data_IF_339878804134
#
_entry.id   IF_339878804134
#
_cell.length_a   1.000
_cell.length_b   1.000
_cell.length_c   1.000
_cell.angle_alpha   90.00
_cell.angle_beta   90.00
_cell.angle_gamma   90.00
#
_symmetry.space_group_name_H-M   'P 1'
#
loop_
_entity.id
_entity.type
_entity.pdbx_description
1 polymer ?
#
# COMPACT_ATOMS: atom_id res chain seq x y z
N UNK A 1 -16.05 -0.71 22.06
CA UNK A 1 -15.33 -1.21 20.56
C UNK A 1 -13.95 -1.70 20.80
N UNK A 2 -14.34 -2.63 19.54
CA UNK A 2 -12.92 -3.17 19.24
C UNK A 2 -11.51 -2.35 18.88
N UNK A 3 -10.82 -2.44 19.60
CA UNK A 3 -9.66 -1.95 17.98
C UNK A 3 -8.74 -2.60 17.85
N UNK A 4 -9.45 -2.29 15.81
CA UNK A 4 -8.67 -2.70 15.23
C UNK A 4 -7.05 -2.40 14.68
N UNK A 5 -6.19 -3.27 14.83
CA UNK A 5 -4.74 -2.69 14.94
C UNK A 5 -4.41 -3.46 13.54
N UNK A 6 -3.75 -2.78 12.18
CA UNK A 6 -3.16 -3.75 11.19
C UNK A 6 -1.89 -3.33 10.93
N UNK A 7 -1.27 -4.17 10.84
CA UNK A 7 0.39 -4.29 10.72
C UNK A 7 0.72 -4.36 9.02
N UNK A 8 0.68 -3.16 7.93
CA UNK A 8 1.23 -3.46 6.42
C UNK A 8 2.03 -4.90 6.36
N UNK A 9 2.73 -4.64 7.05
CA UNK A 9 3.88 -5.58 6.75
C UNK A 9 3.61 -6.85 6.83
N UNK A 10 2.84 -7.53 7.41
CA UNK A 10 1.84 -8.69 8.08
C UNK A 10 1.20 -8.79 6.79
N UNK A 11 0.31 -8.19 6.31
CA UNK A 11 -0.62 -8.25 5.47
C UNK A 11 0.24 -8.30 3.73
N UNK A 12 1.39 -7.64 3.67
CA UNK A 12 2.49 -8.04 2.44
C UNK A 12 2.80 -9.21 2.44
N UNK A 13 3.02 -10.21 3.65
CA UNK A 13 4.16 -11.05 3.91
C UNK A 13 2.57 -12.54 3.51
N UNK A 14 1.32 -11.75 4.07
CA UNK A 14 0.46 -13.00 3.62
C UNK A 14 -0.02 -13.14 2.23
N UNK A 15 -0.23 -11.98 1.66
CA UNK A 15 -0.21 -11.73 0.16
C UNK A 15 1.03 -12.71 -0.23
N UNK A 16 2.24 -12.31 -0.15
CA UNK A 16 3.31 -13.16 -1.20
C UNK A 16 3.28 -15.11 -0.11
N UNK A 17 2.50 -15.44 1.10
CA UNK A 17 2.64 -16.30 1.19
C UNK A 17 1.40 -16.99 0.32
N UNK A 18 -0.19 -16.51 0.38
CA UNK A 18 -0.64 -17.00 -0.49
C UNK A 18 -0.88 -17.20 -1.85
N UNK A 19 0.22 -16.12 -2.47
CA UNK A 19 0.89 -16.10 -4.08
C UNK A 19 1.76 -17.76 -4.14
N UNK A 20 2.19 -17.92 -2.88
CA UNK A 20 3.35 -19.63 -3.08
C UNK A 20 2.20 -20.33 -2.94
N UNK A 21 1.07 -20.27 -1.77
CA UNK A 21 0.01 -21.72 -2.08
C UNK A 21 -0.62 -21.46 -3.27
N UNK A 22 -0.93 -20.61 -3.96
CA UNK A 22 -1.82 -20.71 -5.58
C UNK A 22 -0.58 -21.30 -6.62
N UNK A 23 0.74 -20.62 -6.52
CA UNK A 23 1.45 -21.32 -7.25
C UNK A 23 1.74 -22.71 -7.15
N UNK A 24 1.62 -23.52 -6.19
CA UNK A 24 1.54 -24.99 -5.59
C UNK A 24 0.29 -25.60 -5.75
N UNK A 25 -0.60 -25.41 -5.82
CA UNK A 25 -1.73 -25.66 -6.13
C UNK A 25 -2.06 -25.51 -7.81
N UNK A 26 -1.95 -24.67 -8.54
CA UNK A 26 -1.71 -24.63 -9.88
C UNK A 26 -0.65 -25.87 -10.48
N UNK A 27 0.57 -26.43 -9.51
CA UNK A 27 1.67 -27.24 -10.17
C UNK A 27 0.81 -28.57 -9.85
N UNK A 28 0.32 -28.59 -8.49
CA UNK A 28 -0.16 -29.68 -8.83
C UNK A 28 -1.66 -30.43 -9.53
N UNK A 29 -2.48 -29.30 -9.97
CA UNK A 29 -3.04 -29.40 -10.66
C UNK A 29 -2.59 -30.01 -12.07
N UNK A 30 -1.59 -29.31 -12.10
CA UNK A 30 -1.35 -29.53 -13.86
C UNK A 30 -0.27 -30.87 -13.80
N UNK A 31 0.06 -31.35 -12.53
CA UNK A 31 1.01 -32.87 -12.69
C UNK A 31 0.04 -33.75 -12.53
N UNK A 32 -1.25 -33.44 -12.07
CA UNK A 32 -2.62 -34.50 -11.79
C UNK A 32 -2.79 -34.56 -13.05
N UNK A 33 -3.95 -33.59 -13.68
CA UNK A 33 -4.24 -32.95 -14.94
C UNK A 33 -4.43 -34.47 -15.91
N UNK A 34 -3.30 -35.35 -16.48
CA UNK A 34 -3.05 -36.03 -17.23
C UNK A 34 -4.04 -37.05 -16.92
N UNK A 35 -3.53 -37.14 -15.91
CA UNK A 35 -4.18 -38.61 -15.36
C UNK A 35 -5.73 -38.84 -15.01
N UNK A 36 -6.13 -37.34 -14.76
CA UNK A 36 -7.29 -37.35 -14.23
C UNK A 36 -8.44 -37.50 -14.67
N UNK A 37 -7.76 -36.43 -16.27
CA UNK A 37 -8.85 -36.36 -17.64
C UNK A 37 -8.69 -37.44 -18.44
N UNK A 38 -8.04 -38.50 -18.57
CA UNK A 38 -8.31 -39.98 -19.21
C UNK A 38 -7.89 -40.99 -18.43
N UNK A 39 -8.87 -41.32 -17.68
CA UNK A 39 -9.01 -42.34 -16.82
C UNK A 39 -9.18 -43.57 -17.69
N UNK A 40 -8.19 -44.73 -17.78
CA UNK A 40 -8.65 -46.06 -18.16
C UNK A 40 -9.73 -46.61 -17.23
N UNK A 41 -10.98 -47.53 -18.46
CA UNK A 41 -11.76 -48.48 -17.73
C UNK A 41 -11.05 -49.70 -16.91
N UNK A 42 -11.49 -50.33 -15.64
CA UNK A 42 -11.05 -51.33 -15.30
C UNK A 42 -11.03 -52.39 -15.90
N UNK A 43 -12.10 -52.89 -16.44
CA UNK A 43 -12.41 -53.91 -17.13
C UNK A 43 -13.19 -53.32 -18.67
N UNK A 44 -13.43 -54.18 -19.49
CA UNK A 44 -13.54 -54.25 -21.28
C UNK A 44 -15.54 -53.69 -21.20
N UNK A 45 -15.87 -53.84 -19.75
CA UNK A 45 -17.38 -53.80 -20.15
C UNK A 45 -17.96 -52.37 -20.13
N UNK A 46 -19.27 -52.27 -20.39
CA UNK A 46 -19.92 -51.26 -20.70
C UNK A 46 -19.99 -50.53 -19.53
N UNK A 47 -19.86 -51.23 -18.51
CA UNK A 47 -19.91 -49.87 -17.16
C UNK A 47 -18.67 -49.43 -16.54
N UNK A 48 -17.95 -50.59 -16.57
CA UNK A 48 -16.54 -50.36 -16.62
C UNK A 48 -16.12 -48.42 -17.35
N UNK A 49 -16.35 -48.85 -18.46
CA UNK A 49 -16.06 -47.61 -19.74
C UNK A 49 -16.93 -46.41 -19.15
N UNK A 50 -18.41 -46.44 -18.94
CA UNK A 50 -19.24 -45.15 -18.27
C UNK A 50 -18.49 -44.83 -16.89
N UNK A 51 -18.02 -45.42 -16.09
CA UNK A 51 -17.60 -44.91 -14.95
C UNK A 51 -16.21 -44.67 -15.31
N UNK A 52 -15.36 -44.56 -16.10
CA UNK A 52 -13.95 -43.96 -16.57
C UNK A 52 -14.49 -42.73 -17.35
N UNK A 53 -15.47 -42.51 -18.11
CA UNK A 53 -16.06 -41.23 -18.67
C UNK A 53 -16.67 -40.38 -17.65
N UNK A 54 -17.34 -40.88 -16.54
CA UNK A 54 -18.17 -40.28 -15.79
C UNK A 54 -17.02 -39.44 -14.71
N UNK A 55 -15.47 -40.48 -14.41
CA UNK A 55 -14.33 -39.38 -13.64
C UNK A 55 -13.99 -38.54 -14.51
N UNK A 56 -13.90 -39.17 -15.48
CA UNK A 56 -12.88 -37.52 -16.88
C UNK A 56 -13.53 -36.64 -17.08
N UNK A 57 -15.02 -37.15 -16.67
CA UNK A 57 -15.97 -35.33 -17.02
C UNK A 57 -16.12 -34.84 -15.88
N UNK A 58 -15.98 -35.63 -14.32
CA UNK A 58 -16.12 -35.14 -13.16
C UNK A 58 -14.52 -34.37 -13.41
N UNK A 59 -14.01 -35.00 -13.33
CA UNK A 59 -12.45 -34.29 -13.50
C UNK A 59 -12.00 -32.72 -14.22
N UNK A 60 -12.76 -32.99 -15.25
CA UNK A 60 -12.88 -32.02 -16.32
C UNK A 60 -13.89 -30.68 -15.45
N UNK A 61 -14.57 -30.78 -15.13
CA UNK A 61 -15.69 -30.01 -14.60
C UNK A 61 -14.93 -29.36 -13.15
N UNK A 62 -14.42 -29.98 -12.23
CA UNK A 62 -13.52 -29.39 -11.30
C UNK A 62 -12.08 -28.50 -11.57
N UNK A 63 -11.57 -29.11 -12.76
CA UNK A 63 -10.45 -28.00 -12.94
C UNK A 63 -10.99 -26.95 -13.77
N UNK A 64 -12.27 -26.93 -14.29
CA UNK A 64 -12.85 -25.78 -14.58
C UNK A 64 -13.33 -24.97 -13.45
N UNK A 65 -13.56 -25.70 -12.35
CA UNK A 65 -14.20 -24.26 -11.23
C UNK A 65 -12.87 -24.35 -10.60
N UNK A 66 -11.35 -25.20 -10.42
CA UNK A 66 -10.51 -24.42 -9.75
C UNK A 66 -9.61 -23.83 -10.78
N UNK A 67 -10.01 -23.30 -11.94
CA UNK A 67 -9.29 -22.44 -13.34
C UNK A 67 -10.05 -20.87 -12.41
N UNK A 68 -11.50 -20.92 -12.51
CA UNK A 68 -12.27 -19.93 -11.81
C UNK A 68 -11.45 -19.75 -10.42
N UNK A 69 -11.57 -20.23 -9.58
CA UNK A 69 -10.94 -20.14 -8.12
C UNK A 69 -9.22 -19.76 -7.99
N UNK A 70 -9.08 -19.83 -8.62
CA UNK A 70 -7.08 -19.68 -9.43
C UNK A 70 -7.09 -17.86 -9.41
N UNK A 71 -8.36 -17.63 -10.15
CA UNK A 71 -8.56 -16.65 -10.85
C UNK A 71 -8.87 -15.39 -9.59
N UNK A 72 -10.17 -16.15 -8.60
CA UNK A 72 -10.14 -15.01 -7.84
C UNK A 72 -9.23 -15.25 -6.85
N UNK A 73 -8.36 -16.02 -6.18
CA UNK A 73 -7.39 -15.94 -5.60
C UNK A 73 -6.16 -15.03 -6.16
N UNK A 74 -6.08 -14.96 -6.97
CA UNK A 74 -5.11 -13.72 -7.74
C UNK A 74 -5.66 -12.21 -7.61
N UNK A 75 -7.09 -11.99 -7.55
CA UNK A 75 -7.68 -11.11 -7.06
C UNK A 75 -7.80 -10.53 -6.24
N UNK A 76 -7.70 -11.62 -5.18
CA UNK A 76 -7.95 -11.49 -3.91
C UNK A 76 -6.48 -11.05 -3.10
N UNK A 77 -5.46 -11.56 -4.06
CA UNK A 77 -4.04 -11.54 -3.21
C UNK A 77 -3.78 -9.91 -3.64
N UNK A 78 -4.25 -9.52 -5.03
CA UNK A 78 -3.85 -8.12 -5.70
C UNK A 78 -4.22 -7.14 -4.71
N UNK A 79 -5.71 -6.95 -4.39
CA UNK A 79 -6.04 -6.21 -3.43
C UNK A 79 -5.96 -6.36 -1.86
N UNK A 80 -5.27 -7.65 -1.20
CA UNK A 80 -4.68 -7.48 -0.06
C UNK A 80 -3.40 -6.65 0.25
N UNK A 81 -2.11 -6.68 -1.16
CA UNK A 81 -1.41 -6.13 -0.93
C UNK A 81 -1.48 -4.66 -1.77
N UNK A 82 -2.87 -4.06 -2.44
CA UNK A 82 -3.26 -2.83 -2.63
C UNK A 82 -3.45 -2.26 -0.96
N UNK A 83 -4.42 -2.98 -0.38
CA UNK A 83 -4.78 -2.69 1.21
C UNK A 83 -3.50 -2.19 1.95
N UNK A 84 -2.88 -3.28 1.91
CA UNK A 84 -1.64 -3.21 2.81
C UNK A 84 -0.78 -1.84 2.18
N UNK A 85 -0.50 -1.67 1.18
CA UNK A 85 0.28 -0.04 0.74
C UNK A 85 -0.98 0.84 0.92
N UNK A 86 -2.01 0.74 1.09
CA UNK A 86 -3.09 2.12 1.58
C UNK A 86 -2.97 2.00 3.45
N UNK A 87 -2.92 0.76 3.91
CA UNK A 87 -3.16 1.11 4.96
C UNK A 87 -1.45 1.46 5.72
N UNK A 88 -0.63 1.11 4.94
CA UNK A 88 0.91 2.06 5.36
C UNK A 88 0.94 3.23 4.96
N UNK A 89 0.32 3.87 3.67
CA UNK A 89 0.33 5.77 2.91
C UNK A 89 -0.80 6.18 4.11
N UNK A 90 -1.78 5.68 4.71
CA UNK A 90 -2.25 6.25 5.62
C UNK A 90 -1.58 6.64 7.20
N UNK A 91 -0.80 5.15 7.39
CA UNK A 91 -0.14 5.75 8.62
C UNK A 91 1.22 6.78 8.18
N UNK A 92 1.90 6.74 7.27
CA UNK A 92 2.70 7.66 6.95
C UNK A 92 2.01 9.06 6.62
N UNK A 93 0.52 9.21 6.12
CA UNK A 93 0.37 10.84 6.32
C UNK A 93 0.05 11.10 7.85
N UNK A 94 -0.68 10.06 8.89
CA UNK A 94 -0.70 10.48 9.97
C UNK A 94 0.63 10.89 10.57
N UNK A 95 1.44 10.22 10.32
CA UNK A 95 3.01 10.47 11.16
C UNK A 95 3.36 12.12 10.44
N UNK A 96 3.20 12.71 9.45
CA UNK A 96 3.17 13.73 8.85
C UNK A 96 2.42 14.93 9.33
N UNK A 97 1.23 14.26 9.60
CA UNK A 97 0.37 15.38 10.43
C UNK A 97 0.69 15.78 11.91
N UNK A 98 1.43 14.35 12.66
CA UNK A 98 1.48 14.93 13.49
C UNK A 98 2.84 15.65 14.07
N UNK A 99 3.56 15.62 12.69
CA UNK A 99 5.09 16.11 12.53
C UNK A 99 4.97 17.18 12.49
N UNK A 100 3.84 17.90 11.37
CA UNK A 100 3.34 19.50 11.07
C UNK A 100 2.66 20.01 12.14
N UNK A 101 1.88 19.25 12.89
CA UNK A 101 1.29 19.93 14.47
C UNK A 101 2.48 20.33 15.18
N UNK A 102 3.47 19.48 15.72
CA UNK A 102 4.70 19.89 16.25
C UNK A 102 5.94 21.04 15.74
N UNK A 103 6.08 20.77 14.61
CA UNK A 103 6.31 22.07 14.01
C UNK A 103 5.62 23.47 13.87
N UNK A 104 4.48 23.45 14.16
CA UNK A 104 3.69 24.50 13.83
C UNK A 104 3.90 25.19 15.55
N UNK A 105 3.82 24.42 16.60
CA UNK A 105 3.87 24.72 17.88
C UNK A 105 5.52 25.03 18.34
N UNK A 106 6.14 24.42 17.71
CA UNK A 106 7.29 24.85 17.79
C UNK A 106 8.13 26.58 17.24
N UNK A 107 7.35 26.33 15.59
CA UNK A 107 7.25 27.90 15.74
C UNK A 107 6.31 28.93 16.42
N UNK A 108 5.65 28.54 16.70
CA UNK A 108 4.87 29.68 18.29
C UNK A 108 5.71 29.84 18.76
N UNK A 109 6.33 28.42 19.51
CA UNK A 109 6.93 29.62 20.66
C UNK A 109 8.43 30.01 20.27
N UNK A 110 8.56 30.42 19.29
CA UNK A 110 9.73 31.35 18.37
C UNK A 110 10.80 30.76 17.36
N UNK A 111 10.95 28.85 17.10
CA UNK A 111 11.60 28.45 16.29
C UNK A 111 11.47 28.90 15.17
N UNK A 112 12.12 29.89 14.67
CA UNK A 112 12.31 30.39 13.28
C UNK A 112 12.71 29.42 12.13
N UNK A 113 13.56 27.82 11.79
CA UNK A 113 13.54 27.16 11.58
C UNK A 113 12.39 26.22 11.27
N UNK A 114 11.61 26.09 12.66
CA UNK A 114 10.71 25.27 12.56
C UNK A 114 9.51 25.37 11.39
N UNK A 115 9.12 26.89 10.76
CA UNK A 115 8.33 27.04 9.93
C UNK A 115 8.47 26.03 8.63
N UNK A 116 9.86 25.80 8.37
CA UNK A 116 10.27 25.69 6.99
C UNK A 116 10.19 24.04 7.45
N UNK A 117 10.23 23.18 8.78
CA UNK A 117 10.64 22.51 8.62
C UNK A 117 8.48 21.46 8.69
N UNK A 118 7.84 22.68 9.32
CA UNK A 118 6.62 22.45 9.52
C UNK A 118 6.11 22.55 7.56
N UNK A 119 6.48 23.41 6.96
CA UNK A 119 6.39 23.57 5.74
C UNK A 119 6.54 22.43 4.37
N UNK A 120 7.65 21.66 4.63
CA UNK A 120 8.08 20.71 4.02
C UNK A 120 7.38 19.63 4.71
N UNK A 121 6.76 19.26 5.81
CA UNK A 121 5.87 18.32 6.38
C UNK A 121 4.45 18.49 5.53
N UNK A 122 4.04 19.53 5.56
CA UNK A 122 2.86 20.19 4.98
C UNK A 122 2.77 19.74 3.09
N UNK A 123 4.37 19.50 2.79
CA UNK A 123 4.17 19.82 1.09
C UNK A 123 3.95 17.85 1.05
N UNK A 124 4.98 17.17 1.82
CA UNK A 124 4.92 15.59 2.19
C UNK A 124 3.49 15.10 2.35
N UNK A 125 2.50 15.97 3.26
CA UNK A 125 1.25 15.56 3.29
C UNK A 125 0.95 15.58 1.99
N UNK A 126 0.53 16.69 1.48
CA UNK A 126 -0.31 16.87 0.53
C UNK A 126 0.37 15.94 -0.94
N UNK A 127 1.71 15.39 -1.02
CA UNK A 127 1.90 14.51 -1.55
C UNK A 127 1.29 13.49 -1.57
N UNK A 128 1.41 12.64 -0.92
CA UNK A 128 0.79 11.58 0.04
C UNK A 128 -0.66 11.34 -0.15
N UNK A 129 -1.30 12.50 0.42
CA UNK A 129 -2.84 12.35 0.82
C UNK A 129 -3.73 12.91 -0.60
N UNK A 130 -3.37 13.31 -1.53
CA UNK A 130 -3.77 13.91 -3.03
C UNK A 130 -4.30 13.21 -3.63
N UNK A 131 -3.57 11.84 -3.96
CA UNK A 131 -4.50 10.73 -5.08
C UNK A 131 -5.19 10.18 -3.90
N UNK A 132 -5.71 10.23 -2.69
CA UNK A 132 -7.42 10.05 -2.24
C UNK A 132 -8.04 11.21 -2.35
N UNK A 133 -7.99 12.07 -2.84
CA UNK A 133 -8.74 13.05 -2.88
C UNK A 133 -9.82 12.73 -3.98
N UNK A 134 -10.95 13.07 -4.41
CA UNK A 134 -11.49 13.40 -5.81
C UNK A 134 -10.75 15.00 -6.54
N UNK A 135 -10.46 15.11 -7.58
CA UNK A 135 -9.70 15.64 -8.66
C UNK A 135 -10.15 17.67 -8.50
N UNK A 136 -10.99 17.67 -8.38
CA UNK A 136 -12.11 18.96 -7.62
C UNK A 136 -11.67 19.51 -5.91
N UNK A 137 -11.03 18.19 -5.21
CA UNK A 137 -10.76 18.65 -4.13
C UNK A 137 -9.43 19.13 -3.94
N UNK A 138 -8.68 18.45 -5.08
CA UNK A 138 -7.24 18.70 -5.23
C UNK A 138 -5.96 19.89 -5.68
N UNK A 139 -7.05 20.36 -6.45
CA UNK A 139 -6.70 21.86 -6.69
C UNK A 139 -6.35 22.96 -5.42
N UNK A 140 -7.36 23.16 -4.96
CA UNK A 140 -6.86 24.64 -3.59
C UNK A 140 -6.05 23.77 -2.59
N UNK A 141 -5.52 22.84 -2.43
CA UNK A 141 -4.75 22.21 -1.40
C UNK A 141 -3.31 22.50 -1.41
N UNK A 142 -2.88 22.43 -3.16
CA UNK A 142 -1.51 22.91 -3.52
C UNK A 142 -1.09 24.48 -3.32
N UNK A 143 -2.35 25.04 -3.98
CA UNK A 143 -2.13 26.68 -3.65
C UNK A 143 -1.23 26.80 -2.38
N UNK A 144 -2.08 26.67 -1.21
CA UNK A 144 -1.45 27.33 0.28
C UNK A 144 0.30 26.71 0.33
N UNK A 145 0.36 25.56 -0.02
CA UNK A 145 1.94 25.15 -0.05
C UNK A 145 2.87 25.54 -0.13
N UNK A 146 2.66 26.36 -1.37
CA UNK A 146 3.66 26.70 -2.19
C UNK A 146 3.65 28.22 -1.61
N UNK A 147 3.03 28.94 -1.15
CA UNK A 147 2.42 30.34 -0.75
C UNK A 147 3.80 30.33 0.77
N UNK A 148 3.11 28.72 1.74
CA UNK A 148 3.89 28.65 2.75
C UNK A 148 5.13 28.19 2.82
N UNK A 149 6.01 27.95 1.97
CA UNK A 149 7.08 27.34 1.40
C UNK A 149 7.96 28.49 1.37
N UNK A 150 7.82 28.99 0.71
CA UNK A 150 7.96 30.73 0.23
C UNK A 150 8.58 31.34 1.67
N UNK A 151 7.14 31.95 2.31
CA UNK A 151 7.31 32.74 3.36
C UNK A 151 8.27 31.82 4.53
N UNK A 152 7.83 30.76 4.80
CA UNK A 152 8.79 30.00 5.67
C UNK A 152 10.37 30.16 5.61
N UNK A 153 10.64 29.76 4.35
CA UNK A 153 12.56 29.83 3.79
C UNK A 153 12.09 31.61 4.11
N UNK A 154 11.81 32.30 3.73
CA UNK A 154 11.89 33.86 4.07
C UNK A 154 12.15 34.28 5.30
N UNK A 155 11.40 33.50 6.22
CA UNK A 155 11.58 33.85 7.44
C UNK A 155 12.58 33.18 8.23
N UNK A 156 13.22 31.85 8.21
CA UNK A 156 14.60 31.42 8.33
C UNK A 156 15.98 31.98 7.85
N UNK A 157 15.61 32.76 6.35
CA UNK A 157 16.44 33.52 6.12
C UNK A 157 16.81 34.87 6.43
N UNK A 158 15.90 35.45 7.17
CA UNK A 158 15.79 36.80 7.75
C UNK A 158 16.45 36.52 9.09
N UNK A 159 15.92 34.93 10.19
CA UNK A 159 16.41 35.11 11.58
C UNK A 159 18.08 34.67 11.22
N UNK A 160 18.14 34.22 10.37
CA UNK A 160 20.05 33.44 10.47
C UNK A 160 20.18 34.83 9.83
N UNK A 161 20.47 35.96 9.50
CA UNK A 161 20.79 37.25 9.14
C UNK A 161 21.15 38.40 10.06
N UNK A 162 19.93 38.37 11.37
CA UNK A 162 19.74 38.80 12.54
C UNK A 162 20.85 37.80 13.19
N UNK A 163 21.04 36.79 13.21
CA UNK A 163 21.97 36.03 13.94
C UNK A 163 23.01 36.38 14.23
N UNK A 164 23.28 35.92 13.02
CA UNK A 164 24.86 36.31 12.03
C UNK A 164 25.51 37.87 12.24
N UNK A 165 24.43 38.86 12.11
CA UNK A 165 24.58 40.37 12.13
C UNK A 165 25.20 40.02 13.86
N UNK A 166 24.17 39.86 14.96
CA UNK A 166 24.22 40.42 15.83
C UNK A 166 25.95 39.64 16.61
N UNK A 167 25.83 38.44 16.37
CA UNK A 167 27.21 37.19 16.55
C UNK A 167 28.27 38.24 16.17
N UNK A 168 28.21 38.80 14.94
CA UNK A 168 29.84 39.45 14.65
C UNK A 168 29.85 41.45 15.58
N UNK A 169 28.79 41.59 15.92
CA UNK A 169 28.50 43.26 16.61
C UNK A 169 29.27 42.54 17.58
N UNK A 170 29.00 41.76 18.58
CA UNK A 170 28.90 41.50 20.05
C UNK A 170 30.74 40.93 20.23
N UNK A 171 31.27 40.31 18.91
CA UNK A 171 32.35 40.12 19.07
C UNK A 171 32.52 38.26 19.84
N UNK A 172 31.40 37.67 19.73
CA UNK A 172 31.47 36.62 20.42
C UNK A 172 31.60 35.07 19.21
N UNK A 173 32.70 35.49 18.42
CA UNK A 173 32.49 34.64 16.84
C UNK A 173 33.25 33.40 17.24
#
# INVERSE_FOLDING_TARGET
MSQLSVTPELLTAAAADLEKIASTIDAAHLAVSPSVLSVAPAAADEVSTSIAHLFSGHAQDYLTAAGSAATYQDQFVQNLATNATSYASAEGVNTLALNLMEGLDAFRLGSSLALLAAAVGYVGLLYNFVPFLPAALAFPLYAPAGFLLVAAFANALFWSIVESGLTSLLGLA
#
